data_IF_233623152275
#
_entry.id   IF_233623152275
#
_cell.length_a   1.000
_cell.length_b   1.000
_cell.length_c   1.000
_cell.angle_alpha   90.00
_cell.angle_beta   90.00
_cell.angle_gamma   90.00
#
_symmetry.space_group_name_H-M   'P 1'
#
loop_
_entity.id
_entity.type
_entity.pdbx_description
1 polymer ?
#
# COMPACT_ATOMS: atom_id res chain seq x y z
N UNK A 1 -23.19 -1.46 22.08
CA UNK A 1 -23.17 -0.42 21.48
C UNK A 1 -21.88 0.80 22.20
N UNK A 2 -20.87 0.83 21.18
CA UNK A 2 -20.21 2.39 21.29
C UNK A 2 -20.29 3.13 20.27
N UNK A 3 -20.57 4.49 20.88
CA UNK A 3 -21.33 5.77 20.26
C UNK A 3 -19.66 5.97 18.99
N UNK A 4 -20.58 6.04 17.30
CA UNK A 4 -19.60 6.41 16.06
C UNK A 4 -20.17 7.80 16.21
N UNK A 5 -20.16 8.89 17.18
CA UNK A 5 -21.18 10.10 17.09
C UNK A 5 -20.47 10.99 16.64
N UNK A 6 -19.21 10.85 15.75
CA UNK A 6 -18.17 12.12 15.25
C UNK A 6 -18.39 12.26 13.80
N UNK A 7 -18.53 11.22 12.85
CA UNK A 7 -18.58 11.40 11.47
C UNK A 7 -19.43 10.69 10.96
N UNK A 8 -20.10 11.32 9.51
CA UNK A 8 -20.70 10.84 8.47
C UNK A 8 -19.81 10.16 8.13
N UNK A 9 -20.74 8.77 6.99
CA UNK A 9 -20.39 8.07 5.76
C UNK A 9 -19.47 9.21 4.92
N UNK A 10 -19.70 10.43 4.91
CA UNK A 10 -19.14 11.54 3.45
C UNK A 10 -17.72 11.67 4.01
N UNK A 11 -17.78 12.10 5.52
CA UNK A 11 -16.67 12.49 6.40
C UNK A 11 -15.95 11.45 6.69
N UNK A 12 -16.30 10.25 7.28
CA UNK A 12 -15.18 9.28 7.03
C UNK A 12 -14.61 8.77 5.60
N UNK A 13 -15.19 8.92 4.65
CA UNK A 13 -14.77 9.14 3.48
C UNK A 13 -14.13 10.10 3.03
N UNK A 14 -13.93 11.10 3.50
CA UNK A 14 -13.13 12.08 2.96
C UNK A 14 -11.73 11.88 3.71
N UNK A 15 -12.10 11.59 5.06
CA UNK A 15 -10.86 11.44 5.94
C UNK A 15 -9.86 10.14 5.53
N UNK A 16 -10.45 8.90 5.37
CA UNK A 16 -9.85 7.79 4.46
C UNK A 16 -8.95 8.47 2.95
N UNK A 17 -10.00 9.21 2.48
CA UNK A 17 -8.88 9.62 1.04
C UNK A 17 -7.88 10.33 1.13
N UNK A 18 -8.03 11.65 2.04
CA UNK A 18 -7.02 12.40 2.40
C UNK A 18 -5.76 11.87 3.08
N UNK A 19 -6.02 10.03 3.97
CA UNK A 19 -4.91 9.89 4.51
C UNK A 19 -4.33 8.77 3.80
N UNK A 20 -4.90 8.58 2.98
CA UNK A 20 -3.90 7.23 1.56
C UNK A 20 -3.49 8.10 0.94
N UNK A 21 -3.64 9.59 0.30
CA UNK A 21 -3.10 10.62 0.03
C UNK A 21 -2.00 11.16 0.23
N UNK A 22 -2.07 11.39 1.29
CA UNK A 22 -0.62 11.33 2.33
C UNK A 22 0.16 10.27 2.44
N UNK A 23 -0.12 9.22 2.72
CA UNK A 23 0.53 8.41 2.31
C UNK A 23 0.85 6.94 1.11
N UNK A 24 0.21 7.97 -0.17
CA UNK A 24 0.93 8.04 -0.85
C UNK A 24 2.44 8.57 -1.42
N UNK A 25 1.93 10.03 -1.45
CA UNK A 25 2.85 11.47 -1.47
C UNK A 25 4.57 10.45 -0.52
N UNK A 26 4.24 9.88 0.76
CA UNK A 26 5.09 9.27 1.65
C UNK A 26 5.65 8.49 0.76
N UNK A 27 5.08 7.54 0.15
CA UNK A 27 5.58 6.18 -0.40
C UNK A 27 5.91 6.81 -1.95
N UNK A 28 5.88 8.09 -3.03
CA UNK A 28 6.57 8.14 -3.71
C UNK A 28 8.29 9.09 -3.19
N UNK A 29 7.76 9.86 -1.87
CA UNK A 29 8.96 10.27 -1.50
C UNK A 29 10.22 9.06 -1.47
N UNK A 30 9.47 8.12 -0.47
CA UNK A 30 10.66 7.29 -0.20
C UNK A 30 11.37 6.65 -1.54
N UNK A 31 9.90 6.48 -2.22
CA UNK A 31 10.44 5.76 -4.10
C UNK A 31 11.90 6.88 -4.27
N UNK A 32 11.49 7.90 -4.25
CA UNK A 32 12.60 8.86 -4.62
C UNK A 32 14.01 8.61 -4.14
N UNK A 33 14.05 8.94 -2.94
CA UNK A 33 14.92 8.63 -2.22
C UNK A 33 15.53 7.48 -2.77
N UNK A 34 15.29 6.17 -2.62
CA UNK A 34 15.59 5.31 -3.68
C UNK A 34 16.57 5.65 -4.42
N UNK A 35 15.37 5.41 -5.47
CA UNK A 35 16.21 6.08 -6.85
C UNK A 35 17.57 6.80 -7.27
N UNK A 36 17.37 7.83 -5.86
CA UNK A 36 18.90 9.13 -5.62
C UNK A 36 19.79 8.28 -5.02
N UNK A 37 19.31 7.14 -4.23
CA UNK A 37 20.55 6.32 -3.82
C UNK A 37 20.92 5.68 -4.75
N UNK A 38 20.51 5.03 -5.58
CA UNK A 38 20.75 3.97 -6.67
C UNK A 38 21.30 4.69 -7.90
N UNK A 39 21.63 6.05 -7.72
CA UNK A 39 21.65 7.24 -9.04
C UNK A 39 21.12 7.04 -10.21
N UNK A 40 19.81 6.92 -9.56
CA UNK A 40 18.85 6.83 -11.37
C UNK A 40 17.78 8.55 -10.96
N UNK A 41 17.58 8.86 -12.23
CA UNK A 41 16.71 9.95 -11.69
C UNK A 41 15.45 9.77 -11.65
N UNK A 42 14.64 10.42 -10.51
CA UNK A 42 13.10 10.43 -10.04
C UNK A 42 12.89 10.25 -11.53
N UNK A 43 11.97 9.36 -11.63
CA UNK A 43 10.52 9.42 -12.38
C UNK A 43 9.36 10.00 -12.15
N UNK A 44 8.85 10.88 -12.75
CA UNK A 44 8.07 11.56 -12.36
C UNK A 44 6.66 10.48 -12.90
N UNK A 45 5.74 10.05 -12.09
CA UNK A 45 4.73 9.20 -12.43
C UNK A 45 3.36 9.66 -13.64
N UNK A 46 3.83 8.81 -14.55
CA UNK A 46 2.93 9.00 -15.88
C UNK A 46 1.69 9.54 -15.39
N UNK A 47 0.60 11.01 -16.29
CA UNK A 47 -0.81 11.49 -15.38
C UNK A 47 -1.90 10.11 -15.41
N UNK A 48 -1.81 9.63 -16.07
CA UNK A 48 -2.72 8.57 -16.40
C UNK A 48 -2.74 7.36 -15.05
N UNK A 49 -1.25 7.42 -14.65
CA UNK A 49 -1.20 6.54 -13.66
C UNK A 49 -1.67 6.98 -12.32
N UNK A 50 -1.27 8.46 -12.33
CA UNK A 50 -2.01 9.30 -11.23
C UNK A 50 -3.31 9.51 -11.03
N UNK A 51 -3.84 9.56 -11.63
CA UNK A 51 -5.45 9.46 -11.85
C UNK A 51 -6.04 8.38 -11.53
N UNK A 52 -5.64 7.38 -12.52
CA UNK A 52 -6.35 5.55 -12.30
C UNK A 52 -6.07 5.41 -10.63
N UNK A 53 -4.88 5.84 -10.41
CA UNK A 53 -4.66 5.67 -8.51
C UNK A 53 -5.69 6.63 -7.20
N UNK A 54 -5.74 7.76 -8.10
CA UNK A 54 -6.41 8.76 -7.40
C UNK A 54 -8.05 7.92 -7.08
N UNK A 55 -8.46 7.66 -8.42
CA UNK A 55 -9.89 6.80 -8.40
C UNK A 55 -9.71 5.57 -7.88
N UNK A 56 -8.74 4.54 -7.71
CA UNK A 56 -8.36 3.69 -6.51
C UNK A 56 -8.88 3.85 -5.42
N UNK A 57 -8.26 4.96 -4.71
CA UNK A 57 -8.12 5.85 -3.15
C UNK A 57 -9.84 6.08 -3.41
N UNK A 58 -10.25 6.74 -3.69
CA UNK A 58 -11.67 6.86 -3.52
C UNK A 58 -12.72 5.59 -3.68
N UNK A 59 -12.13 4.78 -4.84
CA UNK A 59 -13.12 3.28 -3.93
C UNK A 59 -13.07 2.87 -2.99
N UNK A 60 -11.83 2.54 -2.63
CA UNK A 60 -11.29 1.64 -1.48
C UNK A 60 -11.88 2.83 -0.38
N UNK A 61 -11.90 3.59 -0.31
CA UNK A 61 -12.03 5.00 0.59
C UNK A 61 -13.84 4.84 1.17
N UNK A 62 -14.24 4.62 -0.37
CA UNK A 62 -15.82 4.42 0.08
C UNK A 62 -15.93 2.93 0.35
N UNK A 63 -15.58 2.09 0.07
CA UNK A 63 -15.43 0.67 0.63
C UNK A 63 -15.14 0.91 2.28
N UNK A 64 -14.49 1.05 2.68
CA UNK A 64 -13.68 1.08 3.58
C UNK A 64 -14.84 1.91 4.90
N UNK A 65 -14.94 2.68 4.79
CA UNK A 65 -16.20 3.51 4.89
C UNK A 65 -17.49 2.99 5.30
N UNK A 66 -18.00 2.53 4.49
CA UNK A 66 -19.09 1.75 4.63
C UNK A 66 -19.30 0.24 5.20
N UNK A 67 -17.96 -0.08 5.18
CA UNK A 67 -17.65 -1.56 6.09
C UNK A 67 -17.33 -0.83 7.61
N UNK A 68 -16.80 -0.29 7.96
CA UNK A 68 -16.35 0.52 9.32
C UNK A 68 -18.04 1.11 9.94
N UNK A 69 -18.88 1.95 9.36
CA UNK A 69 -19.66 2.34 10.16
C UNK A 69 -20.90 0.91 10.11
N UNK A 70 -20.84 0.03 9.51
CA UNK A 70 -21.55 -1.30 9.56
C UNK A 70 -21.14 -2.00 10.81
N UNK A 71 -19.94 -1.93 11.09
CA UNK A 71 -18.77 -2.85 11.69
C UNK A 71 -19.09 -3.78 12.26
N UNK A 72 -19.35 -4.68 11.01
CA UNK A 72 -19.70 -6.37 10.64
C UNK A 72 -18.15 -6.74 10.56
N UNK A 73 -17.45 -6.98 11.59
CA UNK A 73 -16.37 -7.68 12.24
C UNK A 73 -16.49 -9.06 11.68
N UNK A 74 -17.55 -9.68 11.20
CA UNK A 74 -17.29 -11.03 10.32
C UNK A 74 -16.39 -11.00 9.09
N UNK A 75 -16.98 -9.77 8.35
CA UNK A 75 -16.27 -9.48 7.14
C UNK A 75 -14.54 -8.56 7.19
N UNK A 76 -13.65 -8.91 6.54
CA UNK A 76 -12.86 -7.90 6.67
C UNK A 76 -13.04 -6.51 6.28
N UNK A 77 -12.30 -5.10 6.68
CA UNK A 77 -11.97 -4.26 5.86
C UNK A 77 -11.73 -3.97 4.57
N UNK A 78 -10.83 -4.95 4.23
CA UNK A 78 -10.40 -4.84 2.98
C UNK A 78 -9.69 -5.88 2.78
N UNK A 79 -10.16 -7.01 1.73
CA UNK A 79 -9.64 -8.21 1.28
C UNK A 79 -9.08 -8.09 -0.14
N UNK A 80 -8.28 -9.16 -0.12
CA UNK A 80 -7.70 -9.85 -1.70
C UNK A 80 -8.83 -9.63 -2.83
N UNK A 81 -10.02 -10.45 -2.25
CA UNK A 81 -11.42 -10.41 -3.27
C UNK A 81 -12.14 -9.43 -3.74
N UNK A 82 -11.76 -8.09 -2.78
CA UNK A 82 -12.55 -7.70 -3.01
C UNK A 82 -11.11 -6.74 -3.96
N UNK A 83 -9.81 -6.79 -4.17
CA UNK A 83 -9.27 -5.80 -5.13
C UNK A 83 -9.08 -6.73 -6.32
N UNK A 84 -9.34 -7.79 -6.13
CA UNK A 84 -9.43 -8.85 -7.60
C UNK A 84 -11.23 -8.63 -7.89
N UNK A 85 -12.44 -8.39 -7.41
CA UNK A 85 -13.40 -7.78 -7.90
C UNK A 85 -13.70 -6.05 -8.62
N UNK A 86 -12.65 -5.70 -8.62
CA UNK A 86 -12.62 -4.03 -8.73
C UNK A 86 -11.29 -4.14 -10.13
N UNK A 87 -10.18 -5.42 -10.42
CA UNK A 87 -9.60 -5.89 -11.23
C UNK A 87 -9.84 -5.27 -12.75
N UNK A 88 -11.30 -6.15 -12.98
CA UNK A 88 -11.49 -5.69 -14.59
C UNK A 88 -11.50 -4.01 -15.00
N UNK A 89 -12.22 -3.12 -14.00
CA UNK A 89 -12.19 -1.80 -13.76
C UNK A 89 -11.06 -1.10 -14.17
N UNK A 90 -10.38 -1.56 -13.59
CA UNK A 90 -8.56 -0.82 -13.72
C UNK A 90 -7.69 -1.56 -14.78
N UNK A 91 -8.19 -2.94 -15.07
CA UNK A 91 -7.63 -3.23 -16.90
C UNK A 91 -8.55 -2.21 -17.92
N UNK A 92 -10.20 -2.12 -17.76
CA UNK A 92 -10.52 -1.08 -18.75
C UNK A 92 -9.55 0.15 -18.63
N UNK A 93 -9.62 0.91 -17.56
CA UNK A 93 -9.15 1.79 -17.31
C UNK A 93 -7.85 2.17 -17.84
N UNK A 94 -6.72 1.43 -17.66
CA UNK A 94 -5.51 1.37 -18.52
C UNK A 94 -5.79 1.47 -19.77
N UNK A 95 -6.61 0.53 -20.51
CA UNK A 95 -6.57 -0.04 -21.92
C UNK A 95 -7.37 1.87 -22.57
N UNK A 96 -8.16 2.29 -21.68
CA UNK A 96 -8.67 3.36 -22.18
C UNK A 96 -7.98 4.94 -22.12
N UNK A 97 -6.67 4.56 -21.46
CA UNK A 97 -5.32 5.75 -21.03
C UNK A 97 -4.42 5.36 -21.68
N UNK A 98 -3.99 3.60 -22.18
CA UNK A 98 -2.84 3.86 -22.43
C UNK A 98 -2.86 2.74 -23.66
N UNK A 99 -3.26 2.78 -23.68
CA UNK A 99 -4.23 1.64 -25.54
C UNK A 99 -4.80 0.18 -25.12
N UNK A 100 -5.29 -0.19 -25.95
CA UNK A 100 -5.77 -1.53 -26.05
C UNK A 100 -5.05 -2.30 -25.64
N UNK A 101 -4.99 -3.28 -24.66
CA UNK A 101 -4.83 -4.48 -24.83
C UNK A 101 -4.93 -5.71 -25.30
N UNK A 102 -3.96 -6.59 -26.18
CA UNK A 102 -4.27 -7.95 -26.76
C UNK A 102 -4.94 -8.66 -26.01
N UNK A 103 -5.80 -9.73 -26.38
CA UNK A 103 -6.54 -10.78 -25.02
C UNK A 103 -5.78 -11.34 -24.68
N UNK A 104 -4.03 -11.86 -25.21
CA UNK A 104 -3.40 -12.54 -24.13
C UNK A 104 -2.88 -11.67 -23.08
N UNK A 105 -2.21 -10.85 -23.79
CA UNK A 105 -1.65 -9.59 -22.70
C UNK A 105 -2.87 -9.19 -21.61
N UNK A 106 -4.07 -9.39 -21.30
CA UNK A 106 -5.28 -8.84 -20.88
C UNK A 106 -4.85 -9.81 -19.48
N UNK A 107 -5.38 -11.22 -20.59
CA UNK A 107 -5.42 -12.64 -19.67
C UNK A 107 -4.30 -12.42 -18.68
N UNK A 108 -2.95 -12.26 -19.00
CA UNK A 108 -1.15 -12.55 -18.77
C UNK A 108 -1.64 -11.29 -17.01
N UNK A 109 -2.53 -9.91 -17.23
CA UNK A 109 -1.82 -9.02 -16.84
C UNK A 109 -3.25 -9.16 -15.33
N UNK A 110 -4.64 -9.89 -16.27
CA UNK A 110 -5.01 -10.61 -14.98
C UNK A 110 -5.10 -11.55 -13.75
N UNK A 111 -4.17 -12.39 -14.76
CA UNK A 111 -3.37 -13.53 -13.67
C UNK A 111 -2.14 -12.98 -12.77
N UNK A 112 -1.88 -12.23 -13.34
CA UNK A 112 -0.73 -11.64 -12.55
C UNK A 112 -1.47 -10.31 -11.08
N UNK A 113 -1.75 -9.74 -11.83
CA UNK A 113 -1.88 -8.79 -10.55
C UNK A 113 -3.37 -9.53 -9.55
N UNK A 114 -3.98 -10.77 -9.87
CA UNK A 114 -4.36 -11.45 -8.50
C UNK A 114 -3.91 -12.42 -7.76
N UNK A 115 -2.66 -13.32 -8.76
CA UNK A 115 -2.17 -13.44 -7.68
C UNK A 115 -1.23 -12.43 -6.43
N UNK A 116 -1.01 -11.50 -7.94
CA UNK A 116 0.09 -10.37 -6.95
C UNK A 116 -0.69 -9.42 -5.60
N UNK A 117 -2.44 -9.48 -5.75
CA UNK A 117 -3.16 -8.62 -4.63
C UNK A 117 -3.40 -9.76 -3.37
N UNK A 118 -3.56 -10.90 -3.70
CA UNK A 118 -3.80 -12.11 -2.64
C UNK A 118 -2.44 -12.06 -1.49
N UNK A 119 -1.29 -11.92 -2.00
CA UNK A 119 0.13 -12.53 -1.24
C UNK A 119 0.33 -10.39 -0.39
N UNK A 120 0.51 -9.51 -1.52
CA UNK A 120 -0.31 -8.08 -1.04
C UNK A 120 -0.93 -8.26 0.62
N UNK A 121 -1.95 -8.43 0.17
CA UNK A 121 -3.61 -8.53 1.27
C UNK A 121 -2.95 -8.80 2.29
N UNK A 122 -2.10 -9.85 2.06
CA UNK A 122 -1.72 -10.80 3.78
C UNK A 122 -0.53 -10.05 4.25
N UNK A 123 -0.12 -9.64 3.56
CA UNK A 123 1.67 -8.47 4.00
C UNK A 123 0.50 -7.00 4.36
N UNK A 124 -0.46 -6.85 4.15
CA UNK A 124 -1.01 -5.29 4.51
C UNK A 124 -1.41 -5.51 6.01
N UNK A 125 -2.81 -6.91 5.71
CA UNK A 125 -3.35 -7.40 7.22
C UNK A 125 -2.48 -7.48 8.51
N UNK A 126 -0.97 -8.01 7.65
CA UNK A 126 -0.52 -8.03 8.99
C UNK A 126 0.48 -6.88 9.64
N UNK A 127 0.55 -5.85 8.56
CA UNK A 127 1.00 -4.55 8.64
C UNK A 127 0.33 -3.46 10.09
N UNK A 128 -0.65 -3.83 10.55
CA UNK A 128 -1.35 -3.21 11.53
C UNK A 128 -0.71 -3.01 13.14
N UNK A 129 -0.05 -1.76 13.82
CA UNK A 129 -0.29 -2.52 14.97
C UNK A 129 -0.35 -3.39 15.63
N UNK A 130 0.14 -3.89 16.65
CA UNK A 130 0.33 -5.16 17.11
C UNK A 130 -0.75 -4.81 18.44
N UNK A 131 -0.68 -3.40 18.85
CA UNK A 131 -2.11 -3.19 19.52
C UNK A 131 -3.26 -3.52 19.29
N UNK A 132 -3.24 -2.97 18.25
CA UNK A 132 -5.02 -3.29 17.43
C UNK A 132 -4.79 -4.39 16.94
N UNK A 133 -5.44 -5.55 17.40
CA UNK A 133 -5.84 -7.39 17.27
C UNK A 133 -6.74 -6.91 15.48
N UNK A 134 -7.35 -6.08 15.47
CA UNK A 134 -8.23 -5.48 14.53
C UNK A 134 -7.98 -4.42 13.75
N UNK A 135 -8.16 -4.69 12.54
CA UNK A 135 -8.65 -3.57 11.54
C UNK A 135 -9.81 -2.58 11.91
N UNK A 136 -10.70 -3.10 12.02
CA UNK A 136 -12.02 -2.29 13.05
C UNK A 136 -11.18 -1.41 14.18
N UNK A 137 -10.69 -1.82 14.77
CA UNK A 137 -10.25 -1.43 16.18
C UNK A 137 -9.30 -0.11 15.98
N UNK A 138 -8.09 -0.26 14.87
CA UNK A 138 -7.10 0.27 14.50
C UNK A 138 -7.85 2.05 13.78
N UNK A 139 -8.85 1.82 12.63
CA UNK A 139 -9.50 2.92 11.81
C UNK A 139 -10.57 3.28 12.79
N UNK A 140 -11.22 2.66 13.78
CA UNK A 140 -11.84 3.34 14.77
C UNK A 140 -11.36 4.28 15.72
N UNK A 141 -10.11 4.02 16.51
CA UNK A 141 -9.65 4.35 17.13
C UNK A 141 -8.86 5.97 16.30
N UNK A 142 -8.17 5.79 14.69
CA UNK A 142 -8.02 6.74 14.03
C UNK A 142 -8.99 7.66 13.83
N UNK A 143 -10.09 6.97 13.43
CA UNK A 143 -11.25 8.37 13.29
C UNK A 143 -11.53 9.23 14.60
N UNK A 144 -11.27 8.88 15.51
CA UNK A 144 -12.13 9.82 16.88
C UNK A 144 -10.68 10.40 17.11
N UNK A 145 -9.16 9.95 17.07
CA UNK A 145 -8.38 10.99 17.04
C UNK A 145 -8.28 12.03 16.09
N UNK A 146 -8.71 11.93 14.89
CA UNK A 146 -9.01 12.66 14.04
C UNK A 146 -9.87 14.01 14.19
N UNK A 147 -10.75 13.37 14.47
CA UNK A 147 -12.49 14.43 14.92
C UNK A 147 -12.00 15.19 16.27
N UNK A 148 -11.10 14.37 17.49
CA UNK A 148 -10.95 15.44 18.52
C UNK A 148 -9.51 16.29 18.18
N UNK A 149 -8.42 16.14 17.14
CA UNK A 149 -7.88 17.47 16.38
C UNK A 149 -8.48 17.85 16.09
N UNK A 150 -9.66 17.67 15.00
CA UNK A 150 -10.14 18.55 14.20
C UNK A 150 -11.13 19.49 14.79
N UNK A 151 -11.69 18.87 16.50
CA UNK A 151 -12.37 19.98 16.97
C UNK A 151 -11.60 20.96 18.00
N UNK A 152 -10.07 20.55 17.87
CA UNK A 152 -9.45 21.45 18.93
C UNK A 152 -8.68 22.29 17.89
N UNK A 153 -8.62 22.53 17.11
CA UNK A 153 -7.89 23.33 16.01
C UNK A 153 -9.04 23.98 15.65
N UNK A 154 -10.44 23.67 15.23
CA UNK A 154 -11.14 24.36 14.81
C UNK A 154 -11.06 23.88 12.93
N UNK A 155 -10.96 23.26 12.74
CA UNK A 155 -10.79 22.73 11.07
C UNK A 155 -11.61 21.23 10.42
N UNK A 156 -11.70 21.04 9.30
CA UNK A 156 -12.69 20.10 9.35
C UNK A 156 -11.87 18.94 9.29
N UNK A 157 -12.16 17.55 9.49
CA UNK A 157 -11.52 16.58 9.48
C UNK A 157 -10.72 15.89 8.51
N UNK A 158 -11.17 16.00 7.39
CA UNK A 158 -10.75 15.83 6.28
C UNK A 158 -9.41 16.69 6.02
N UNK A 159 -9.00 18.18 6.40
CA UNK A 159 -8.19 18.56 6.75
C UNK A 159 -6.90 18.02 7.66
N UNK A 160 -7.65 17.50 8.71
CA UNK A 160 -6.10 16.87 9.82
C UNK A 160 -5.24 16.02 8.78
N UNK A 161 -5.47 15.45 8.35
CA UNK A 161 -4.21 14.47 7.29
C UNK A 161 -3.35 15.40 6.49
N UNK A 162 -4.02 16.51 5.98
CA UNK A 162 -3.14 16.95 5.19
C UNK A 162 -2.19 18.34 5.96
N UNK A 163 -2.44 18.36 7.08
CA UNK A 163 -1.33 19.23 7.52
C UNK A 163 0.16 18.50 8.84
N UNK A 164 1.19 17.99 8.44
CA UNK A 164 2.00 17.82 9.64
C UNK A 164 2.11 17.88 11.06
N UNK A 165 1.73 19.29 11.10
CA UNK A 165 1.27 18.96 12.75
C UNK A 165 0.50 18.39 13.03
N UNK A 166 -0.82 18.68 12.87
CA UNK A 166 -2.59 17.56 13.46
C UNK A 166 -1.89 16.29 12.42
N UNK A 167 -1.48 15.93 11.90
CA UNK A 167 -1.32 14.59 11.44
C UNK A 167 -0.38 14.02 12.62
N UNK A 168 0.69 14.58 12.90
CA UNK A 168 1.95 13.99 14.21
C UNK A 168 1.14 14.04 15.32
N UNK A 169 -0.01 14.95 15.31
CA UNK A 169 -0.81 14.76 16.84
C UNK A 169 -1.92 13.72 17.01
N UNK A 170 -2.41 13.26 15.90
CA UNK A 170 -3.01 11.80 15.56
C UNK A 170 -2.63 10.76 15.69
N UNK A 171 -1.16 10.71 14.99
CA UNK A 171 0.15 9.68 15.46
C UNK A 171 0.10 9.35 16.94
N UNK A 172 0.62 10.90 17.58
CA UNK A 172 0.76 10.60 18.84
C UNK A 172 -0.18 10.03 19.78
N UNK A 173 -1.59 10.50 18.89
CA UNK A 173 -3.06 9.88 20.36
C UNK A 173 -2.85 8.47 19.84
N UNK A 174 -2.68 7.94 18.91
CA UNK A 174 -2.56 6.48 18.09
C UNK A 174 -1.40 5.70 18.80
N UNK A 175 -0.26 6.11 19.16
CA UNK A 175 1.26 5.14 19.48
C UNK A 175 2.08 5.93 19.92
N UNK A 176 2.05 5.48 21.02
CA UNK A 176 3.73 5.42 21.58
C UNK A 176 5.05 5.40 20.42
N UNK A 177 6.05 6.08 21.01
CA UNK A 177 7.38 5.97 20.11
C UNK A 177 7.63 4.83 19.76
N UNK A 178 7.25 3.86 20.63
CA UNK A 178 8.05 2.58 20.85
C UNK A 178 6.95 1.86 19.69
N UNK A 179 5.72 1.97 20.04
CA UNK A 179 5.02 1.66 18.91
C UNK A 179 4.98 1.71 17.87
N UNK A 180 5.06 3.03 17.18
CA UNK A 180 5.51 3.66 15.77
C UNK A 180 7.08 3.10 15.26
N UNK A 181 8.04 3.28 15.96
CA UNK A 181 9.25 2.29 15.43
C UNK A 181 8.96 1.18 15.35
N UNK A 182 7.79 0.45 16.40
CA UNK A 182 8.01 -1.31 16.27
C UNK A 182 7.12 -1.46 14.92
N UNK A 183 6.07 -0.76 14.56
CA UNK A 183 5.13 -1.30 13.32
C UNK A 183 6.16 -0.54 11.85
N UNK A 184 7.46 0.48 11.88
CA UNK A 184 8.26 0.41 11.03
C UNK A 184 9.46 -0.33 10.27
N UNK A 185 9.85 -0.78 11.52
CA UNK A 185 10.22 -2.30 11.65
C UNK A 185 9.28 -3.70 11.14
N UNK A 186 8.15 -3.25 11.62
CA UNK A 186 7.65 -4.70 11.20
C UNK A 186 7.16 -4.63 9.33
N UNK A 187 6.83 -3.45 9.09
CA UNK A 187 6.71 -3.05 7.84
C UNK A 187 7.98 -3.50 7.05
N UNK A 188 8.89 -2.64 7.33
CA UNK A 188 10.05 -3.05 6.77
C UNK A 188 10.35 -5.05 6.74
N UNK A 189 11.08 -5.68 7.67
CA UNK A 189 11.17 -6.87 7.83
C UNK A 189 10.28 -8.06 6.81
N UNK A 190 9.07 -7.41 6.91
CA UNK A 190 8.27 -7.97 5.85
C UNK A 190 8.02 -7.56 4.65
N UNK A 191 7.73 -6.25 3.97
CA UNK A 191 8.19 -6.15 2.85
C UNK A 191 9.17 -6.13 2.10
N UNK A 192 10.01 -5.65 2.98
CA UNK A 192 11.55 -5.46 2.27
C UNK A 192 12.36 -6.67 2.57
N UNK A 193 12.09 -7.70 2.72
CA UNK A 193 12.40 -8.81 2.68
C UNK A 193 12.47 -9.38 1.70
N UNK A 194 13.95 -10.21 1.26
CA UNK A 194 14.35 -10.92 -0.09
C UNK A 194 13.57 -11.89 -0.43
N UNK A 195 13.02 -13.15 0.54
CA UNK A 195 12.61 -14.00 0.75
C UNK A 195 11.28 -13.86 0.42
N UNK A 196 10.49 -13.13 1.15
CA UNK A 196 8.53 -12.24 0.63
C UNK A 196 8.81 -11.31 -0.82
N UNK A 197 9.73 -10.63 -1.12
CA UNK A 197 9.84 -10.38 -2.57
C UNK A 197 9.64 -11.33 -3.49
N UNK A 198 11.37 -12.31 -3.40
CA UNK A 198 10.77 -13.36 -4.21
C UNK A 198 10.27 -14.68 -4.56
N UNK A 199 9.25 -14.65 -3.12
CA UNK A 199 7.84 -15.64 -3.60
C UNK A 199 6.93 -15.34 -3.72
N UNK A 200 6.19 -13.84 -3.29
CA UNK A 200 5.38 -13.00 -3.30
C UNK A 200 5.00 -12.03 -4.81
N UNK A 201 6.11 -11.83 -5.62
CA UNK A 201 6.34 -10.62 -6.40
C UNK A 201 7.07 -11.57 -7.46
N UNK A 202 8.13 -11.78 -7.51
CA UNK A 202 9.14 -12.33 -8.70
C UNK A 202 8.47 -13.78 -8.98
N UNK A 203 8.28 -14.47 -8.19
CA UNK A 203 8.10 -16.07 -8.58
C UNK A 203 6.87 -16.45 -9.11
N UNK A 204 5.62 -15.73 -8.84
CA UNK A 204 4.45 -15.20 -9.63
C UNK A 204 4.63 -14.84 -11.22
N UNK A 205 5.63 -13.78 -11.26
CA UNK A 205 5.82 -13.61 -12.72
C UNK A 205 6.83 -14.17 -13.63
N UNK A 206 7.54 -15.08 -12.99
CA UNK A 206 8.56 -15.97 -13.36
C UNK A 206 7.56 -17.39 -13.90
N UNK A 207 6.56 -17.90 -13.14
CA UNK A 207 5.63 -18.74 -13.14
C UNK A 207 4.48 -18.54 -14.27
N UNK A 208 4.32 -16.79 -14.84
CA UNK A 208 3.51 -16.57 -16.27
C UNK A 208 4.66 -16.59 -17.01
N UNK A 209 5.66 -16.24 -17.10
CA UNK A 209 6.42 -16.55 -18.26
C UNK A 209 6.88 -17.91 -18.81
N UNK A 210 7.21 -18.83 -17.96
CA UNK A 210 7.17 -19.82 -17.95
C UNK A 210 5.95 -20.84 -18.57
N UNK A 211 4.95 -20.56 -17.74
CA UNK A 211 3.57 -21.00 -18.42
C UNK A 211 3.26 -20.42 -20.16
N UNK A 212 3.93 -19.72 -21.06
CA UNK A 212 3.70 -19.87 -22.03
C UNK A 212 3.97 -20.84 -23.13
N UNK A 213 2.81 -21.26 -23.64
CA UNK A 213 2.55 -22.14 -24.69
C UNK A 213 3.56 -23.19 -25.56
N UNK A 214 4.29 -22.39 -25.84
CA UNK A 214 5.55 -22.71 -26.72
C UNK A 214 6.84 -23.42 -26.56
N UNK A 215 6.84 -23.68 -24.79
CA UNK A 215 8.32 -23.81 -24.16
C UNK A 215 8.33 -25.06 -23.42
N UNK A 216 8.71 -25.99 -23.73
CA UNK A 216 8.70 -27.06 -22.87
C UNK A 216 9.45 -27.41 -21.53
N UNK A 217 8.97 -28.08 -20.61
CA UNK A 217 9.81 -28.09 -19.19
C UNK A 217 11.23 -27.36 -19.12
N UNK A 218 12.21 -28.33 -19.95
CA UNK A 218 13.47 -27.67 -19.41
C UNK A 218 14.26 -26.24 -20.21
N UNK A 219 13.54 -26.10 -20.89
CA UNK A 219 13.23 -24.56 -21.43
C UNK A 219 12.80 -23.36 -20.77
N UNK A 220 11.44 -23.70 -19.65
CA UNK A 220 11.05 -23.19 -19.35
C UNK A 220 12.03 -23.26 -17.38
N UNK A 221 12.45 -24.18 -17.34
CA UNK A 221 13.70 -24.14 -16.26
C UNK A 221 14.63 -23.01 -16.12
N UNK A 222 15.21 -23.81 -17.69
CA UNK A 222 16.55 -22.46 -18.26
C UNK A 222 16.30 -21.30 -17.99
N UNK A 223 15.13 -20.56 -18.34
CA UNK A 223 14.47 -19.42 -18.74
C UNK A 223 15.04 -18.65 -16.93
N UNK A 224 14.03 -19.74 -16.26
CA UNK A 224 13.94 -19.40 -15.11
C UNK A 224 14.83 -19.48 -14.36
N UNK A 225 16.39 -20.27 -14.26
CA UNK A 225 17.81 -19.94 -13.79
C UNK A 225 18.50 -18.93 -14.38
N UNK A 226 18.29 -18.59 -15.36
CA UNK A 226 18.40 -17.11 -16.35
C UNK A 226 18.21 -16.22 -15.86
N UNK A 227 16.78 -15.92 -15.83
CA UNK A 227 16.32 -14.56 -15.09
C UNK A 227 16.78 -14.62 -13.80
N UNK A 228 16.68 -15.49 -12.68
CA UNK A 228 16.88 -15.50 -11.66
C UNK A 228 18.64 -15.13 -11.21
N UNK A 229 19.22 -15.41 -12.29
CA UNK A 229 20.64 -15.38 -12.11
C UNK A 229 21.41 -13.49 -12.72
N UNK A 230 20.49 -12.81 -13.24
CA UNK A 230 20.19 -11.81 -13.70
C UNK A 230 19.63 -10.74 -12.96
N UNK A 231 18.60 -11.18 -12.26
CA UNK A 231 17.96 -10.11 -11.94
C UNK A 231 18.09 -10.17 -10.24
N UNK A 232 18.64 -11.41 -9.65
CA UNK A 232 18.95 -11.23 -8.29
C UNK A 232 20.05 -10.64 -7.37
N UNK A 233 21.43 -10.71 -8.30
CA UNK A 233 22.26 -9.65 -7.78
C UNK A 233 21.55 -8.08 -8.13
N UNK A 234 21.13 -7.21 -8.63
CA UNK A 234 20.33 -6.18 -8.71
C UNK A 234 19.27 -5.92 -8.01
N UNK A 235 18.45 -7.35 -7.38
CA UNK A 235 17.46 -7.11 -6.31
C UNK A 235 18.24 -6.94 -4.83
N UNK A 236 19.42 -7.72 -4.44
CA UNK A 236 20.14 -7.69 -3.75
C UNK A 236 20.54 -6.08 -3.24
N UNK A 237 21.52 -6.05 -4.63
CA UNK A 237 21.78 -4.60 -3.88
C UNK A 237 20.78 -3.32 -3.56
N UNK A 238 19.84 -3.43 -4.91
CA UNK A 238 18.48 -2.42 -4.56
C UNK A 238 18.24 -2.76 -3.43
N UNK A 239 17.88 -3.74 -2.51
CA UNK A 239 17.03 -3.97 -1.15
C UNK A 239 18.04 -4.22 0.01
N UNK A 240 19.68 -3.79 -0.25
CA UNK A 240 20.49 -3.05 0.57
C UNK A 240 20.25 -1.47 0.53
N UNK A 241 20.29 -1.22 -0.43
CA UNK A 241 19.97 0.17 -0.35
C UNK A 241 18.48 0.88 -0.14
N UNK A 242 17.17 0.12 -0.51
CA UNK A 242 16.02 0.47 0.35
C UNK A 242 16.03 -0.13 1.83
N UNK A 243 16.27 -1.16 2.17
CA UNK A 243 16.33 -1.10 3.65
C UNK A 243 16.79 0.25 4.29
N UNK A 244 18.37 0.58 3.76
CA UNK A 244 19.07 1.88 4.58
C UNK A 244 18.13 3.36 4.46
N UNK A 245 17.64 4.22 3.31
CA UNK A 245 16.58 4.61 3.07
C UNK A 245 15.36 4.01 3.79
N UNK A 246 14.98 3.11 4.19
CA UNK A 246 14.05 3.52 5.01
C UNK A 246 14.12 3.39 6.78
N UNK A 247 15.23 2.90 7.06
CA UNK A 247 15.40 3.26 8.23
C UNK A 247 16.08 5.09 8.45
N UNK A 248 16.83 5.32 7.30
CA UNK A 248 17.03 6.73 7.88
C UNK A 248 15.58 7.46 7.63
N UNK A 249 14.63 7.28 7.07
CA UNK A 249 12.85 7.83 7.33
C UNK A 249 12.49 7.75 8.04
N UNK A 250 12.57 6.38 8.46
CA UNK A 250 11.85 5.75 9.74
C UNK A 250 12.30 6.91 11.33
N UNK A 251 13.69 7.06 10.89
CA UNK A 251 14.56 7.80 12.92
C UNK A 251 14.20 9.08 11.68
N UNK A 252 14.06 9.49 10.82
CA UNK A 252 13.61 11.20 11.08
C UNK A 252 12.22 11.50 10.84
N UNK A 253 10.85 10.69 10.66
CA UNK A 253 9.83 10.75 10.94
C UNK A 253 9.47 10.23 12.57
N UNK A 254 10.22 9.71 13.07
CA UNK A 254 10.38 9.59 14.62
C UNK A 254 11.02 10.41 15.43
N UNK A 255 12.09 11.51 14.94
CA UNK A 255 12.57 12.18 15.55
C UNK A 255 11.60 13.34 15.65
N UNK A 256 10.60 13.58 14.24
CA UNK A 256 9.82 15.25 14.05
C UNK A 256 8.55 14.50 14.66
N UNK A 257 8.49 13.39 14.70
CA UNK A 257 6.87 13.12 15.68
C UNK A 257 7.46 13.48 17.57
N UNK A 258 8.33 12.45 17.48
CA UNK A 258 8.24 12.78 19.28
C UNK A 258 9.48 13.28 19.95
N UNK A 259 9.73 14.31 19.15
CA UNK A 259 11.17 14.62 19.55
C UNK A 259 10.93 16.76 19.59
#
# INVERSE_FOLDING_TARGET
MQNFSILTLEEIKDVLEASFKVQQVQSNNIQARINLALGEKPKEPLPEIVALTESWLTIISDMVAKRLIADDRSVNLLSAEDMIALLPQMIDAMEERLGTLEPDERKMIDQLVKTLFKDLMDMVSASYPATFQDPYDYYSHFLKAVSQVASEHDIEPSDVPNSIETADEVTRRLLTKEQYVGQGKFVKDKILNMETILNSMLQPILDLMANQEDLDQQERDEVAISMKKEIMPQLEEHLVVALRVFDDYLNEETARIYQ
#
